data_IF_938704047185
#
_entry.id   IF_938704047185
#
_cell.length_a   1.000
_cell.length_b   1.000
_cell.length_c   1.000
_cell.angle_alpha   90.00
_cell.angle_beta   90.00
_cell.angle_gamma   90.00
#
_symmetry.space_group_name_H-M   'P 1'
#
loop_
_entity.id
_entity.type
_entity.pdbx_description
1 polymer ?
#
# COMPACT_ATOMS: atom_id res chain seq x y z
N UNK A 1 -3.29 -2.81 22.07
CA UNK A 1 -3.69 -1.94 21.42
C UNK A 1 -3.50 -0.56 21.21
N UNK A 2 -2.65 -0.33 20.68
CA UNK A 2 -1.86 1.58 20.81
C UNK A 2 -2.82 1.94 19.93
N UNK A 3 -3.22 3.62 20.48
CA UNK A 3 -4.11 4.60 19.79
C UNK A 3 -4.04 4.64 18.22
N UNK A 4 -2.39 4.70 18.20
CA UNK A 4 -1.54 5.25 17.19
C UNK A 4 -2.38 4.19 16.02
N UNK A 5 -2.32 2.79 16.24
CA UNK A 5 -2.37 1.94 15.79
C UNK A 5 -4.05 2.11 14.76
N UNK A 6 -4.67 1.95 15.86
CA UNK A 6 -5.96 1.87 15.64
C UNK A 6 -6.40 2.79 14.41
N UNK A 7 -5.64 4.43 14.86
CA UNK A 7 -5.86 5.37 13.86
C UNK A 7 -5.11 5.31 12.54
N UNK A 8 -4.27 4.83 12.56
CA UNK A 8 -3.70 4.29 10.95
C UNK A 8 -4.25 3.36 10.38
N UNK A 9 -4.89 2.38 11.10
CA UNK A 9 -5.80 1.19 10.46
C UNK A 9 -6.64 1.87 9.75
N UNK A 10 -8.03 2.99 10.71
CA UNK A 10 -8.76 3.81 10.26
C UNK A 10 -8.44 4.49 8.80
N UNK A 11 -7.19 5.35 9.03
CA UNK A 11 -6.58 6.18 7.79
C UNK A 11 -6.53 4.98 6.71
N UNK A 12 -6.06 3.84 6.54
CA UNK A 12 -5.87 2.74 5.79
C UNK A 12 -7.52 2.46 4.55
N UNK A 13 -7.83 2.53 5.42
CA UNK A 13 -9.47 2.26 4.57
C UNK A 13 -9.67 3.16 4.08
N UNK A 14 -9.46 4.41 3.71
CA UNK A 14 -9.68 5.98 2.84
C UNK A 14 -8.86 5.07 1.71
N UNK A 15 -6.82 5.50 1.86
CA UNK A 15 -6.22 5.02 1.28
C UNK A 15 -6.27 4.20 0.12
N UNK A 16 -6.82 2.47 0.64
CA UNK A 16 -7.12 1.77 0.22
C UNK A 16 -8.13 2.26 -1.43
N UNK A 17 -9.59 2.80 -1.02
CA UNK A 17 -10.52 3.04 -2.15
C UNK A 17 -9.88 3.68 -2.96
N UNK A 18 -8.69 5.08 -2.53
CA UNK A 18 -7.62 5.86 -3.33
C UNK A 18 -7.01 5.11 -3.96
N UNK A 19 -6.33 4.28 -3.57
CA UNK A 19 -5.32 3.11 -4.51
C UNK A 19 -6.08 2.61 -5.53
N UNK A 20 -7.17 1.63 -5.22
CA UNK A 20 -8.06 1.19 -5.92
C UNK A 20 -9.23 2.33 -6.97
N UNK A 21 -9.00 3.00 -7.02
CA UNK A 21 -9.21 4.62 -7.85
C UNK A 21 -8.63 4.86 -8.68
N UNK A 22 -7.11 4.19 -8.34
CA UNK A 22 -5.45 4.56 -8.97
C UNK A 22 -5.54 3.79 -9.86
N UNK A 23 -5.42 2.94 -9.65
CA UNK A 23 -5.42 1.01 -10.18
C UNK A 23 -6.55 1.18 -11.77
N UNK A 24 -7.84 1.92 -11.73
CA UNK A 24 -8.76 1.90 -12.39
C UNK A 24 -8.29 2.73 -13.20
N UNK A 25 -7.95 3.72 -13.33
CA UNK A 25 -7.59 5.00 -13.67
C UNK A 25 -6.11 4.85 -14.64
N UNK A 26 -5.44 4.21 -13.48
CA UNK A 26 -3.89 3.42 -14.55
C UNK A 26 -4.63 2.36 -16.00
N UNK A 27 -5.65 1.33 -15.68
CA UNK A 27 -6.16 0.73 -17.15
C UNK A 27 -6.78 1.40 -17.77
N UNK A 28 -7.18 2.68 -17.47
CA UNK A 28 -8.40 3.68 -18.41
C UNK A 28 -7.11 4.32 -19.23
N UNK A 29 -6.04 4.26 -18.95
CA UNK A 29 -5.05 5.39 -19.16
C UNK A 29 -4.75 6.33 -19.13
N UNK A 30 -5.35 7.33 -18.06
CA UNK A 30 -5.80 8.32 -17.37
C UNK A 30 -4.90 9.01 -17.43
N UNK A 31 -4.31 10.16 -17.52
CA UNK A 31 -3.05 10.98 -17.82
C UNK A 31 -3.13 11.59 -16.13
N UNK A 32 -2.11 11.18 -15.30
CA UNK A 32 -1.58 11.85 -13.98
C UNK A 32 -1.82 10.49 -12.68
N UNK A 33 -2.35 9.58 -13.71
CA UNK A 33 -2.83 8.48 -12.86
C UNK A 33 -1.68 7.94 -11.92
N UNK A 34 -0.61 7.85 -13.12
CA UNK A 34 0.95 7.28 -12.34
C UNK A 34 1.58 8.22 -11.39
N UNK A 35 1.64 9.36 -11.54
CA UNK A 35 1.97 10.49 -10.72
C UNK A 35 1.53 10.61 -9.52
N UNK A 36 -0.24 10.57 -9.53
CA UNK A 36 -0.85 10.26 -8.18
C UNK A 36 -0.64 8.66 -7.31
N UNK A 37 -0.13 7.95 -8.24
CA UNK A 37 -0.19 6.77 -7.24
C UNK A 37 1.28 6.70 -7.12
N UNK A 38 2.81 7.24 -7.68
CA UNK A 38 4.06 7.60 -6.99
C UNK A 38 4.12 8.44 -5.64
N UNK A 39 2.61 9.35 -5.60
CA UNK A 39 2.50 10.70 -4.38
C UNK A 39 2.28 9.32 -3.37
N UNK A 40 1.17 8.80 -3.41
CA UNK A 40 0.56 7.83 -2.88
C UNK A 40 2.01 6.61 -2.01
N UNK A 41 2.08 6.33 -2.90
CA UNK A 41 3.37 4.93 -2.91
C UNK A 41 4.25 5.95 -1.89
N UNK A 42 5.12 7.22 -2.00
CA UNK A 42 5.91 7.78 -1.18
C UNK A 42 5.18 8.04 0.42
N UNK A 43 4.19 8.14 0.50
CA UNK A 43 3.28 8.50 1.75
C UNK A 43 2.83 7.42 2.26
N UNK A 44 2.60 6.30 1.95
CA UNK A 44 2.40 5.41 2.64
C UNK A 44 3.88 4.30 2.79
N UNK A 45 5.30 5.00 1.98
CA UNK A 45 6.48 4.17 2.24
C UNK A 45 7.20 4.73 3.98
N UNK A 46 6.81 6.25 3.77
CA UNK A 46 6.88 7.07 4.98
C UNK A 46 6.61 6.92 6.45
N UNK A 47 4.86 6.43 5.89
CA UNK A 47 3.90 6.21 7.21
C UNK A 47 4.12 5.02 7.82
N UNK A 48 4.33 3.23 6.79
CA UNK A 48 4.81 2.28 7.15
C UNK A 48 6.10 1.96 8.26
N UNK A 49 7.06 2.55 7.84
CA UNK A 49 8.21 2.69 8.83
C UNK A 49 7.88 3.27 10.26
N UNK A 50 7.13 4.36 10.16
CA UNK A 50 6.94 5.29 11.32
C UNK A 50 5.82 5.19 12.63
N UNK A 51 4.65 3.64 11.83
CA UNK A 51 4.06 2.68 12.36
C UNK A 51 4.77 1.48 12.87
N UNK A 52 5.61 1.18 12.35
CA UNK A 52 6.64 -0.26 12.44
C UNK A 52 5.96 -1.16 11.77
N UNK A 53 5.01 -0.65 10.58
CA UNK A 53 4.71 -1.77 9.82
C UNK A 53 5.72 -2.01 8.24
N UNK A 54 6.51 -2.54 8.28
CA UNK A 54 7.27 -2.46 7.17
C UNK A 54 7.28 -3.03 5.92
N UNK A 55 6.45 -4.34 6.50
CA UNK A 55 5.64 -4.80 5.05
C UNK A 55 5.05 -3.78 3.84
N UNK A 56 4.13 -2.68 4.83
CA UNK A 56 4.07 -1.19 3.70
C UNK A 56 5.49 -0.46 3.29
N UNK A 57 6.03 -0.38 4.01
CA UNK A 57 7.27 0.30 3.49
C UNK A 57 7.70 -0.39 2.00
N UNK A 58 7.81 -1.63 1.90
CA UNK A 58 8.54 -2.46 0.86
C UNK A 58 7.42 -2.39 -0.01
N UNK A 59 6.25 -2.94 0.28
CA UNK A 59 5.46 -2.65 -1.03
C UNK A 59 4.98 -1.38 -1.16
N UNK A 60 5.53 -0.77 -0.80
CA UNK A 60 4.93 0.68 -1.92
C UNK A 60 6.31 1.27 -2.40
N UNK A 61 7.71 0.70 -1.84
CA UNK A 61 8.59 1.26 -2.34
C UNK A 61 8.47 0.14 -3.60
N UNK A 62 8.68 -1.13 -4.23
CA UNK A 62 8.00 -1.85 -4.87
C UNK A 62 6.75 -0.83 -6.40
N UNK A 63 6.07 -0.25 -5.46
CA UNK A 63 5.15 0.60 -6.34
C UNK A 63 6.06 1.39 -7.04
N UNK A 64 6.74 2.47 -6.13
CA UNK A 64 7.70 3.59 -7.01
C UNK A 64 9.00 2.94 -7.95
N UNK A 65 9.08 1.68 -7.64
CA UNK A 65 10.16 1.00 -8.98
C UNK A 65 9.92 0.27 -9.85
N UNK A 66 8.53 0.15 -9.82
CA UNK A 66 7.58 -0.69 -10.89
C UNK A 66 7.77 0.10 -12.38
N UNK A 67 8.62 -0.51 -13.14
CA UNK A 67 8.44 -0.45 -14.07
C UNK A 67 6.37 -0.80 -15.03
N UNK A 68 6.25 -0.25 -16.26
CA UNK A 68 4.50 -0.12 -16.37
C UNK A 68 4.31 -1.91 -16.83
N UNK A 69 4.91 -2.82 -16.76
CA UNK A 69 4.25 -3.97 -17.14
C UNK A 69 4.63 -4.51 -16.03
N UNK A 70 5.14 -4.55 -14.64
CA UNK A 70 5.19 -4.80 -13.20
C UNK A 70 4.52 -4.29 -12.56
N UNK A 71 3.92 -2.64 -12.86
CA UNK A 71 3.10 -2.07 -11.62
C UNK A 71 1.77 -2.30 -11.67
N UNK A 72 1.10 -3.37 -12.16
CA UNK A 72 -0.12 -3.78 -11.74
C UNK A 72 0.52 -5.13 -10.79
N UNK A 73 1.09 -5.64 -11.06
CA UNK A 73 1.16 -6.72 -9.78
C UNK A 73 1.97 -6.15 -8.39
N UNK A 74 2.63 -5.33 -8.71
CA UNK A 74 3.15 -4.27 -7.20
C UNK A 74 2.41 -3.69 -7.16
N UNK A 75 1.16 -3.05 -7.31
CA UNK A 75 -0.17 -2.04 -6.63
C UNK A 75 -0.82 -3.59 -6.41
N UNK A 76 -1.03 -4.48 -6.92
CA UNK A 76 -1.94 -5.41 -6.31
C UNK A 76 -1.29 -6.12 -4.84
N UNK A 77 0.13 -6.45 -4.83
CA UNK A 77 0.49 -6.73 -3.68
C UNK A 77 0.86 -5.58 -2.52
N UNK A 78 0.75 -3.95 -2.36
CA UNK A 78 0.74 -3.21 -1.62
C UNK A 78 -0.93 -3.02 -1.44
N UNK A 79 -2.09 -3.54 -2.33
CA UNK A 79 -3.22 -3.11 -1.78
C UNK A 79 -3.35 -4.56 -0.73
N UNK A 80 -2.79 -5.69 -1.28
CA UNK A 80 -3.01 -6.60 -0.23
C UNK A 80 -2.92 -7.03 0.85
N UNK A 81 -1.35 -6.34 0.79
CA UNK A 81 -0.47 -5.63 2.82
C UNK A 81 -1.51 -4.39 3.52
N UNK A 82 -1.61 -3.47 2.57
CA UNK A 82 -3.20 -2.65 3.16
C UNK A 82 -3.98 -3.72 3.74
N UNK A 83 -4.90 -4.24 2.76
CA UNK A 83 -6.05 -5.00 3.44
C UNK A 83 -5.64 -5.91 4.68
N UNK A 84 -4.71 -6.54 4.53
CA UNK A 84 -4.35 -7.08 5.76
C UNK A 84 -4.04 -6.50 7.20
N UNK A 85 -3.66 -5.76 6.93
CA UNK A 85 -3.65 -4.58 7.96
C UNK A 85 -4.34 -3.53 8.67
N UNK A 86 -5.65 -3.30 7.93
CA UNK A 86 -6.52 -2.81 8.36
C UNK A 86 -7.44 -3.56 8.75
N UNK A 87 -7.50 -4.64 8.45
CA UNK A 87 -8.55 -5.89 8.71
C UNK A 87 -8.03 -6.45 10.61
N UNK A 88 -6.75 -6.40 10.24
CA UNK A 88 -5.87 -6.54 11.80
C UNK A 88 -5.29 -7.65 12.21
N UNK A 89 -4.73 -8.11 10.39
CA UNK A 89 -3.74 -9.29 10.50
C UNK A 89 -2.90 -8.83 11.03
N UNK A 90 -1.89 -9.40 11.99
CA UNK A 90 -0.36 -9.59 11.80
C UNK A 90 0.20 -9.58 10.87
N UNK A 91 0.72 -8.42 10.06
CA UNK A 91 1.24 -8.30 8.89
C UNK A 91 2.56 -8.93 9.27
N UNK A 92 3.38 -9.50 10.14
CA UNK A 92 4.24 -10.19 10.34
C UNK A 92 4.10 -11.78 10.47
N UNK A 93 3.36 -12.67 10.28
CA UNK A 93 3.00 -14.18 10.92
C UNK A 93 3.21 -14.58 9.50
N UNK A 94 3.46 -14.30 8.03
CA UNK A 94 3.31 -15.01 7.00
C UNK A 94 4.85 -15.38 6.69
N UNK A 95 6.07 -15.11 7.72
CA UNK A 95 7.32 -15.69 7.46
C UNK A 95 8.29 -16.63 8.91
N UNK A 96 7.00 -17.28 9.41
CA UNK A 96 7.69 -18.40 10.19
C UNK A 96 7.17 -20.02 10.13
N UNK A 97 6.94 -20.08 9.02
CA UNK A 97 7.52 -21.75 8.78
C UNK A 97 8.14 -21.92 7.94
N UNK A 98 9.43 -22.43 8.03
CA UNK A 98 10.50 -22.86 7.12
C UNK A 98 12.13 -23.72 8.27
#
# INVERSE_FOLDING_TARGET
MNRFEAYYRRSLKRRLEELEALARDLEDGVPRARAELDEAAHALKGSGRSFGFDAVSRAAEAVEQAGEDELPAALAALVAVLREIAAGAPADEAQAEA
#
